data_IF_942670593352
#
_entry.id   IF_942670593352
#
_cell.length_a   1.000
_cell.length_b   1.000
_cell.length_c   1.000
_cell.angle_alpha   90.00
_cell.angle_beta   90.00
_cell.angle_gamma   90.00
#
_symmetry.space_group_name_H-M   'P 1'
#
loop_
_entity.id
_entity.type
_entity.pdbx_description
1 polymer ?
#
# COMPACT_ATOMS: atom_id res chain seq x y z
N UNK A 1 8.15 -17.01 11.02
CA UNK A 1 7.84 -16.03 10.41
C UNK A 1 8.17 -14.52 10.85
N UNK A 2 8.74 -14.15 9.57
CA UNK A 2 9.48 -12.53 9.73
C UNK A 2 8.46 -11.77 10.17
N UNK A 3 8.38 -10.49 11.47
CA UNK A 3 8.07 -9.52 11.08
C UNK A 3 7.64 -8.71 9.76
N UNK A 4 6.73 -8.45 9.84
CA UNK A 4 6.67 -7.39 8.23
C UNK A 4 5.72 -5.94 8.30
N UNK A 5 6.68 -5.52 9.27
CA UNK A 5 6.20 -4.21 9.06
C UNK A 5 5.67 -3.04 7.58
N UNK A 6 6.78 -3.60 7.00
CA UNK A 6 6.63 -2.60 5.74
C UNK A 6 4.87 -2.80 4.93
N UNK A 7 4.65 -3.82 4.90
CA UNK A 7 2.85 -4.23 4.64
C UNK A 7 2.21 -3.68 6.00
N UNK A 8 2.55 -3.73 7.11
CA UNK A 8 1.62 -2.99 7.82
C UNK A 8 1.23 -1.49 7.78
N UNK A 9 2.74 -0.88 7.56
CA UNK A 9 2.79 0.46 7.24
C UNK A 9 1.64 0.75 5.96
N UNK A 10 1.95 0.01 5.17
CA UNK A 10 1.09 0.68 3.80
C UNK A 10 -0.14 0.19 4.13
N UNK A 11 -0.88 -0.59 4.70
CA UNK A 11 -2.06 -0.97 4.67
C UNK A 11 -2.71 0.12 6.14
N UNK A 12 -2.07 0.32 6.62
CA UNK A 12 -2.62 1.18 8.05
C UNK A 12 -2.67 2.74 7.08
N UNK A 13 -2.14 2.99 6.38
CA UNK A 13 -1.95 4.36 5.29
C UNK A 13 -3.03 4.73 4.29
N UNK A 14 -3.45 3.33 4.08
CA UNK A 14 -5.05 3.65 3.35
C UNK A 14 -6.33 3.80 3.92
N UNK A 15 -6.31 4.32 4.60
CA UNK A 15 -7.74 5.05 5.33
C UNK A 15 -7.77 5.32 6.37
N UNK A 16 -8.67 5.57 7.22
CA UNK A 16 -8.82 5.48 8.89
C UNK A 16 -9.33 4.28 9.25
N UNK A 17 -9.94 3.17 8.26
CA UNK A 17 -10.34 2.05 8.54
C UNK A 17 -9.32 0.73 9.15
N UNK A 18 -9.89 0.46 10.34
CA UNK A 18 -8.66 -0.79 10.91
C UNK A 18 -8.01 0.20 12.14
N UNK A 19 -7.83 1.49 12.18
CA UNK A 19 -7.58 2.11 13.55
C UNK A 19 -8.47 2.16 14.46
N UNK A 20 -8.05 1.80 15.48
CA UNK A 20 -8.50 2.32 17.20
C UNK A 20 -8.55 3.56 17.31
N UNK A 21 -10.35 4.16 16.85
CA UNK A 21 -10.21 5.46 17.38
C UNK A 21 -9.57 6.26 19.08
N UNK A 22 -10.14 5.50 19.72
CA UNK A 22 -9.39 5.95 20.99
C UNK A 22 -8.44 5.98 21.31
N UNK A 23 -7.24 4.73 20.99
CA UNK A 23 -5.83 4.31 21.26
C UNK A 23 -4.99 4.83 20.22
N UNK A 24 -5.39 5.42 19.07
CA UNK A 24 -4.71 5.19 17.58
C UNK A 24 -3.59 4.40 17.88
N UNK A 25 -4.19 3.12 17.90
CA UNK A 25 -3.18 2.44 17.45
C UNK A 25 -3.94 0.78 16.39
N UNK A 26 -3.30 0.90 15.50
CA UNK A 26 -3.35 -0.15 14.28
C UNK A 26 -2.97 -1.21 14.22
N UNK A 27 -3.47 -2.72 14.54
CA UNK A 27 -3.47 -3.90 14.63
C UNK A 27 -3.42 -4.85 13.58
N UNK A 28 -2.49 -5.52 12.91
CA UNK A 28 -3.27 -6.74 11.71
C UNK A 28 -3.74 -7.97 12.79
N UNK A 29 -4.76 -8.74 12.81
CA UNK A 29 -5.14 -9.74 13.44
C UNK A 29 -4.31 -9.74 15.01
N UNK A 30 -3.83 -11.07 15.26
CA UNK A 30 -2.88 -11.49 16.50
C UNK A 30 -1.46 -11.37 15.87
N UNK A 31 -0.94 -10.14 15.84
CA UNK A 31 0.28 -9.41 15.40
C UNK A 31 0.78 -9.09 16.22
N UNK A 32 2.38 -9.88 17.39
CA UNK A 32 2.58 -8.52 17.93
C UNK A 32 3.29 -6.83 17.60
N UNK A 33 3.41 -7.20 15.97
CA UNK A 33 3.13 -5.77 15.81
C UNK A 33 2.36 -4.74 15.34
N UNK A 34 2.42 -3.28 16.11
CA UNK A 34 0.99 -2.99 15.84
C UNK A 34 1.76 -1.15 15.42
N UNK A 35 1.05 -0.27 14.63
CA UNK A 35 1.17 1.14 14.56
C UNK A 35 0.80 1.92 15.64
N UNK A 36 1.37 2.88 16.09
CA UNK A 36 0.91 4.04 16.85
C UNK A 36 0.52 5.32 16.09
N UNK A 37 0.12 6.19 15.89
CA UNK A 37 -0.45 7.36 15.36
C UNK A 37 -0.17 8.54 16.70
N UNK A 38 0.87 9.31 16.58
CA UNK A 38 1.45 9.96 17.62
C UNK A 38 2.11 11.70 17.22
N UNK A 39 2.11 12.25 18.16
CA UNK A 39 2.84 13.62 17.71
C UNK A 39 3.33 14.38 19.05
N UNK A 40 4.24 14.47 19.68
CA UNK A 40 5.19 14.63 21.27
C UNK A 40 3.91 16.04 21.62
N UNK A 41 3.52 17.18 20.74
CA UNK A 41 2.97 18.29 21.33
C UNK A 41 1.03 18.35 20.59
N UNK A 42 0.40 17.10 20.32
CA UNK A 42 -0.57 17.02 19.63
C UNK A 42 -1.35 16.56 20.98
N UNK A 43 -2.60 16.95 21.37
CA UNK A 43 -3.70 16.88 22.14
C UNK A 43 -4.42 15.34 21.20
N UNK A 44 -4.91 14.43 21.91
CA UNK A 44 -5.45 12.93 21.64
C UNK A 44 -6.76 13.26 20.44
N UNK A 45 -7.56 14.45 20.79
CA UNK A 45 -8.59 14.55 19.64
C UNK A 45 -7.99 15.32 18.22
N UNK A 46 -6.72 16.54 18.02
CA UNK A 46 -6.10 16.48 17.18
C UNK A 46 -6.18 15.32 16.61
N UNK A 47 -5.00 14.88 17.09
CA UNK A 47 -4.33 13.23 16.39
C UNK A 47 -5.71 12.82 15.57
N UNK A 48 -6.72 12.27 16.57
CA UNK A 48 -7.70 11.67 16.05
C UNK A 48 -8.57 12.39 14.55
N UNK A 49 -8.49 13.41 14.71
CA UNK A 49 -9.24 14.29 13.78
C UNK A 49 -8.82 14.20 12.43
N UNK A 50 -7.09 14.07 12.75
CA UNK A 50 -6.06 14.34 11.80
C UNK A 50 -6.04 12.12 11.08
N UNK A 51 -5.80 11.55 12.22
CA UNK A 51 -6.12 10.51 11.08
C UNK A 51 -7.49 10.21 10.62
N UNK A 52 -8.44 10.92 10.92
CA UNK A 52 -9.55 10.32 10.16
C UNK A 52 -9.72 11.29 9.00
N UNK A 53 -8.70 11.76 8.72
CA UNK A 53 -8.47 12.33 7.15
C UNK A 53 -7.29 11.59 6.56
N UNK A 54 -6.98 10.32 6.70
CA UNK A 54 -6.33 9.70 6.32
C UNK A 54 -6.71 8.76 4.92
N UNK A 55 -5.87 9.12 4.15
CA UNK A 55 -6.70 8.32 2.32
C UNK A 55 -5.47 7.87 2.03
N UNK A 56 -5.93 6.96 0.57
CA UNK A 56 -5.62 5.90 -0.35
C UNK A 56 -4.39 6.46 -0.49
N UNK A 57 -4.24 7.85 -1.13
CA UNK A 57 -3.11 8.67 -1.42
C UNK A 57 -1.66 8.84 -0.05
N UNK A 58 -1.89 8.94 1.12
CA UNK A 58 -0.75 8.19 1.91
C UNK A 58 -0.30 7.39 1.85
N UNK A 59 -0.71 5.72 1.29
CA UNK A 59 -0.25 5.04 0.97
C UNK A 59 0.68 4.70 -0.24
N UNK A 60 0.07 5.21 -1.36
CA UNK A 60 0.62 6.08 -2.65
C UNK A 60 2.12 6.82 -2.35
N UNK A 61 2.17 7.53 -1.05
CA UNK A 61 3.58 8.22 -0.84
C UNK A 61 4.50 7.50 -0.66
N UNK A 62 4.08 6.50 0.33
CA UNK A 62 4.86 5.56 1.29
C UNK A 62 5.32 4.52 -0.10
N UNK A 63 4.58 4.04 -0.98
CA UNK A 63 4.87 3.23 -2.01
C UNK A 63 6.18 3.82 -2.77
N UNK A 64 5.98 5.06 -2.76
CA UNK A 64 6.55 5.91 -3.70
C UNK A 64 8.23 5.84 -2.83
N UNK A 65 8.16 6.24 -1.45
CA UNK A 65 9.15 6.55 -0.69
C UNK A 65 10.15 5.08 -0.67
N UNK A 66 9.34 3.86 -0.66
CA UNK A 66 9.87 2.86 -0.78
C UNK A 66 10.66 2.62 -2.33
N UNK A 67 9.68 2.67 -3.27
CA UNK A 67 10.44 2.46 -4.66
C UNK A 67 11.87 3.33 -4.50
N UNK A 68 11.58 4.33 -4.30
CA UNK A 68 12.94 5.30 -4.28
C UNK A 68 14.37 4.78 -3.55
N UNK A 69 13.42 4.48 -2.41
CA UNK A 69 14.68 3.36 -1.33
C UNK A 69 15.47 1.94 -1.80
N UNK A 70 14.48 1.48 -2.46
CA UNK A 70 15.11 0.74 -3.57
C UNK A 70 15.67 0.25 -4.53
N UNK A 71 15.49 1.58 -5.64
CA UNK A 71 16.38 2.34 -6.36
C UNK A 71 18.03 2.74 -5.92
N UNK A 72 17.65 2.91 -4.69
CA UNK A 72 19.11 3.32 -4.43
C UNK A 72 20.27 2.35 -4.80
N UNK A 73 21.36 2.79 -4.97
CA UNK A 73 22.50 1.81 -5.60
C UNK A 73 23.47 2.09 -4.34
N UNK A 74 22.96 3.02 -3.50
CA UNK A 74 24.13 2.56 -2.11
C UNK A 74 23.35 1.64 -1.35
N UNK A 75 23.79 0.42 -0.62
CA UNK A 75 23.48 -0.28 0.30
C UNK A 75 23.24 0.11 1.53
N UNK A 76 22.98 1.62 2.01
CA UNK A 76 23.23 1.96 2.93
C UNK A 76 21.88 2.08 3.51
N UNK A 77 21.82 1.16 4.43
CA UNK A 77 20.42 1.22 5.35
C UNK A 77 19.52 2.56 5.65
N UNK A 78 20.07 3.66 6.05
CA UNK A 78 19.71 4.96 6.26
C UNK A 78 20.20 5.59 4.90
N UNK A 79 20.11 5.87 3.73
CA UNK A 79 20.30 6.40 2.59
C UNK A 79 19.38 7.68 2.47
N UNK A 80 19.16 9.18 2.72
CA UNK A 80 18.60 9.84 2.47
C UNK A 80 17.65 10.16 1.30
N UNK A 81 16.26 9.90 1.67
CA UNK A 81 15.49 10.55 0.34
C UNK A 81 15.02 11.69 0.23
N UNK A 82 15.44 12.56 -0.53
CA UNK A 82 14.86 13.99 -0.73
C UNK A 82 13.47 14.10 -1.59
N UNK A 83 12.40 14.38 -0.96
CA UNK A 83 11.21 14.59 -1.89
C UNK A 83 10.60 16.12 -1.97
N UNK A 84 10.30 16.42 -3.08
CA UNK A 84 9.32 18.23 -3.54
C UNK A 84 7.88 17.55 -3.55
N UNK A 85 7.31 18.50 -3.00
CA UNK A 85 5.85 18.13 -3.08
C UNK A 85 5.54 18.38 -4.67
N UNK A 86 6.10 19.29 -5.70
CA UNK A 86 5.83 19.23 -6.77
C UNK A 86 5.56 17.41 -7.84
N UNK A 87 7.04 17.12 -7.38
CA UNK A 87 7.21 15.60 -7.59
C UNK A 87 6.63 15.36 -7.56
N UNK A 88 6.45 14.82 -5.77
CA UNK A 88 5.46 13.90 -5.10
C UNK A 88 4.07 13.49 -5.84
N UNK A 89 3.87 15.05 -6.68
CA UNK A 89 1.72 15.26 -7.00
C UNK A 89 2.10 14.40 -8.22
N UNK A 90 3.53 14.86 -9.33
CA UNK A 90 3.63 14.22 -10.62
C UNK A 90 3.49 12.57 -10.52
N UNK A 91 4.19 12.29 -9.77
CA UNK A 91 4.52 10.89 -9.38
C UNK A 91 3.17 9.89 -8.91
N UNK A 92 2.55 10.58 -8.11
CA UNK A 92 1.12 10.06 -7.94
C UNK A 92 -0.35 10.42 -8.75
N UNK A 93 0.42 10.43 -10.31
CA UNK A 93 -0.33 10.80 -11.27
C UNK A 93 -1.31 11.83 -11.17
N UNK A 94 -1.25 12.99 -10.69
CA UNK A 94 -1.98 14.27 -10.56
C UNK A 94 -1.52 15.09 -11.69
N UNK A 95 -2.34 15.63 -12.29
CA UNK A 95 -2.59 16.09 -13.44
C UNK A 95 -1.79 17.84 -13.14
N UNK A 96 -0.59 18.09 -13.85
CA UNK A 96 -0.30 19.88 -13.87
C UNK A 96 -2.21 20.56 -14.19
N UNK A 97 -1.31 21.87 -13.60
CA UNK A 97 -2.35 22.75 -14.07
C UNK A 97 -2.24 23.66 -15.07
N UNK A 98 -3.14 23.98 -16.04
CA UNK A 98 -2.91 24.35 -17.58
C UNK A 98 -2.34 25.39 -17.39
N UNK A 99 -2.07 26.78 -16.29
CA UNK A 99 -1.26 27.69 -16.47
C UNK A 99 0.46 27.10 -15.99
N UNK A 100 0.34 26.10 -15.90
CA UNK A 100 1.96 25.74 -15.10
C UNK A 100 1.71 25.49 -13.87
N UNK A 101 2.77 25.00 -13.21
CA UNK A 101 2.72 23.90 -12.03
C UNK A 101 2.01 23.07 -11.36
N UNK A 102 1.59 22.32 -10.53
CA UNK A 102 0.88 21.89 -9.63
C UNK A 102 -0.17 22.36 -9.12
N UNK A 103 -1.70 21.78 -8.99
CA UNK A 103 -2.28 22.71 -8.12
C UNK A 103 -2.12 22.89 -6.74
N UNK A 104 -2.57 24.02 -6.01
CA UNK A 104 -2.13 24.33 -4.62
C UNK A 104 -2.96 23.14 -3.87
N UNK A 105 -4.24 22.77 -3.93
CA UNK A 105 -4.94 21.78 -3.68
C UNK A 105 -4.15 20.15 -3.59
N UNK A 106 -3.54 19.97 -4.28
CA UNK A 106 -2.53 18.67 -4.61
C UNK A 106 -1.53 18.65 -3.80
N UNK A 107 -0.77 20.15 -3.96
CA UNK A 107 0.36 20.33 -2.96
C UNK A 107 0.33 20.12 -1.02
N UNK A 108 -1.07 20.54 -1.16
CA UNK A 108 -1.23 20.43 0.31
C UNK A 108 -1.72 18.99 0.65
N UNK A 109 -2.49 18.12 -0.44
CA UNK A 109 -2.60 16.75 -0.18
C UNK A 109 -1.35 15.97 -0.60
N UNK A 110 -0.41 16.18 -0.94
CA UNK A 110 1.40 15.75 -0.52
C UNK A 110 2.04 15.91 0.87
N UNK A 111 1.48 16.82 0.99
CA UNK A 111 2.20 17.51 1.90
C UNK A 111 1.91 16.82 3.37
N UNK A 112 0.33 17.06 3.46
CA UNK A 112 -0.28 16.04 4.81
C UNK A 112 -0.34 14.92 4.37
N UNK A 113 -0.34 14.20 3.39
CA UNK A 113 0.51 12.85 3.39
C UNK A 113 1.72 12.50 4.06
N UNK A 114 2.59 13.01 3.92
CA UNK A 114 4.09 13.29 4.75
C UNK A 114 4.26 13.06 5.99
N UNK A 115 3.22 14.72 6.30
CA UNK A 115 2.72 14.58 7.63
C UNK A 115 2.16 13.57 8.29
N UNK A 116 1.25 13.14 7.74
CA UNK A 116 0.62 11.62 7.92
C UNK A 116 1.71 10.54 8.51
N UNK A 117 2.87 10.41 7.01
CA UNK A 117 3.62 9.12 7.71
C UNK A 117 4.53 9.33 8.65
N UNK A 118 5.34 10.46 9.13
CA UNK A 118 5.52 10.99 9.90
C UNK A 118 5.24 10.67 11.58
N UNK A 119 3.93 10.99 11.51
CA UNK A 119 3.33 10.64 12.79
C UNK A 119 3.12 9.23 13.14
N UNK A 120 3.67 8.40 12.24
CA UNK A 120 3.55 6.79 12.50
C UNK A 120 4.31 5.92 13.25
N UNK A 121 4.54 5.63 14.46
CA UNK A 121 5.32 4.74 15.16
C UNK A 121 5.25 3.23 15.32
N UNK A 122 6.06 2.53 14.66
CA UNK A 122 6.35 1.14 15.05
C UNK A 122 6.11 1.08 16.17
N UNK A 123 5.32 -0.29 16.98
CA UNK A 123 5.43 -0.74 18.44
C UNK A 123 6.68 -2.24 17.88
N UNK A 124 6.87 -2.66 18.43
CA UNK A 124 7.64 -3.76 18.23
C UNK A 124 7.78 -4.52 19.29
N UNK A 125 7.86 -6.25 19.63
CA UNK A 125 8.67 -6.58 21.06
C UNK A 125 9.99 -6.14 21.01
N UNK A 126 10.26 -6.09 22.03
CA UNK A 126 11.88 -5.92 22.19
C UNK A 126 12.51 -6.71 22.26
N UNK A 127 13.65 -7.18 21.27
CA UNK A 127 14.69 -8.21 20.66
C UNK A 127 15.28 -8.96 22.41
N UNK A 128 15.34 -8.09 23.33
CA UNK A 128 16.21 -8.24 24.27
C UNK A 128 15.34 -8.76 25.84
N UNK A 129 14.09 -8.10 25.53
CA UNK A 129 13.19 -8.43 26.62
C UNK A 129 11.59 -8.65 25.58
N UNK A 130 11.26 -10.19 25.38
CA UNK A 130 9.88 -9.84 24.75
C UNK A 130 8.94 -9.17 25.39
N UNK A 131 8.83 -9.34 26.74
CA UNK A 131 7.73 -8.23 28.22
C UNK A 131 7.60 -6.57 27.52
N UNK A 132 8.81 -6.24 27.22
CA UNK A 132 9.06 -4.90 26.45
C UNK A 132 8.58 -4.39 25.79
N UNK A 133 8.45 -3.74 24.94
CA UNK A 133 7.96 -2.96 23.28
C UNK A 133 8.92 -1.78 22.95
N UNK A 134 9.25 -2.24 21.73
CA UNK A 134 10.63 -0.33 21.44
C UNK A 134 9.48 0.18 20.11
N UNK A 135 9.75 1.55 20.44
CA UNK A 135 9.04 2.05 19.41
C UNK A 135 10.22 2.81 18.47
N UNK A 136 9.61 2.63 17.57
CA UNK A 136 10.33 3.13 15.68
C UNK A 136 9.79 4.18 15.44
N UNK A 137 10.46 5.04 14.75
CA UNK A 137 9.76 6.11 14.04
C UNK A 137 9.62 5.24 12.27
N UNK A 138 9.03 5.08 11.82
CA UNK A 138 8.48 4.74 10.43
C UNK A 138 8.78 5.46 9.18
N UNK A 139 9.22 6.95 9.79
CA UNK A 139 9.78 7.71 8.71
C UNK A 139 10.63 8.62 9.65
N UNK A 140 12.09 8.66 9.67
CA UNK A 140 12.49 10.08 10.39
C UNK A 140 13.21 10.99 9.59
N UNK A 141 12.37 12.63 9.81
CA UNK A 141 12.75 13.23 9.21
C UNK A 141 13.90 14.13 9.59
N UNK A 142 14.76 14.33 8.56
CA UNK A 142 16.31 14.70 8.49
C UNK A 142 16.26 15.96 8.15
N UNK A 143 15.38 16.80 6.72
CA UNK A 143 15.33 18.01 7.07
C UNK A 143 14.21 18.66 6.35
N UNK A 144 13.90 19.61 6.39
CA UNK A 144 12.63 20.60 5.68
C UNK A 144 13.35 21.49 4.79
N UNK A 145 12.78 21.94 3.57
CA UNK A 145 13.05 22.91 3.20
C UNK A 145 12.56 24.08 3.62
N UNK A 146 12.52 25.34 2.82
CA UNK A 146 11.99 26.69 3.10
C UNK A 146 10.35 26.62 3.15
N UNK A 147 9.38 26.90 3.75
CA UNK A 147 7.79 26.66 4.73
C UNK A 147 7.32 27.83 3.20
N UNK A 148 6.10 27.71 2.53
CA UNK A 148 5.41 28.25 2.12
C UNK A 148 4.12 28.46 2.47
N UNK A 149 3.52 29.83 2.51
CA UNK A 149 1.80 29.28 2.82
C UNK A 149 1.01 29.22 1.66
N UNK A 150 0.65 28.11 1.98
CA UNK A 150 -0.54 28.25 0.31
C UNK A 150 -2.10 27.65 1.67
N UNK A 151 -3.01 28.60 1.25
CA UNK A 151 -4.39 28.58 2.10
C UNK A 151 -4.27 28.22 3.37
N UNK A 152 -3.26 29.11 3.75
CA UNK A 152 -3.05 29.25 4.84
C UNK A 152 -2.46 28.22 5.59
N UNK A 153 -1.71 26.97 5.01
CA UNK A 153 -0.96 26.25 5.57
C UNK A 153 0.36 26.37 5.25
N UNK A 154 1.57 25.77 5.79
CA UNK A 154 2.71 25.49 5.68
C UNK A 154 3.36 24.08 4.67
N UNK A 155 3.80 24.89 3.42
CA UNK A 155 3.93 23.74 2.69
C UNK A 155 5.34 24.12 2.10
N UNK A 156 6.45 22.98 2.82
CA UNK A 156 8.08 22.98 2.77
C UNK A 156 8.13 22.87 1.43
N UNK A 157 9.39 23.29 0.73
CA UNK A 157 9.94 23.56 -0.53
C UNK A 157 10.52 22.04 -0.74
N UNK A 158 10.55 20.97 0.46
CA UNK A 158 11.32 19.82 -0.24
C UNK A 158 11.47 19.35 0.99
N UNK A 159 11.39 17.69 1.78
CA UNK A 159 11.61 16.81 2.65
C UNK A 159 12.60 15.88 2.49
N UNK A 160 13.81 16.02 3.23
CA UNK A 160 14.96 14.93 3.04
C UNK A 160 14.12 14.22 4.92
N UNK A 161 14.08 12.71 3.83
CA UNK A 161 13.48 11.48 4.81
C UNK A 161 14.54 10.39 4.86
N UNK A 162 14.56 9.98 5.99
CA UNK A 162 14.64 8.22 5.92
C UNK A 162 13.97 6.99 6.54
N UNK A 163 13.87 6.13 5.93
CA UNK A 163 13.24 5.07 6.12
C UNK A 163 13.84 4.33 6.76
N UNK A 164 13.22 3.11 7.99
CA UNK A 164 13.99 2.16 8.65
C UNK A 164 14.13 1.17 8.10
N UNK A 165 14.52 -0.16 8.96
CA UNK A 165 15.00 -1.55 7.75
C UNK A 165 13.68 -1.89 7.47
N UNK A 166 12.29 -1.60 7.35
CA UNK A 166 11.35 -2.29 6.65
C UNK A 166 11.57 -2.04 5.30
N UNK A 167 12.23 -0.80 4.46
CA UNK A 167 12.36 -0.78 3.40
C UNK A 167 13.34 -2.12 2.58
N UNK A 168 14.12 -2.58 3.37
CA UNK A 168 14.58 -3.66 2.75
C UNK A 168 13.30 -4.91 2.62
N UNK A 169 12.32 -5.19 3.07
CA UNK A 169 11.54 -6.45 3.07
C UNK A 169 11.00 -6.77 2.00
N UNK A 170 11.55 -5.85 0.72
CA UNK A 170 11.49 -5.94 -0.58
C UNK A 170 12.99 -6.26 -1.74
N UNK A 171 13.55 -6.93 -2.70
CA UNK A 171 14.40 -7.00 -3.39
C UNK A 171 14.49 -6.00 -4.18
N UNK A 172 15.26 -5.31 -4.63
CA UNK A 172 15.33 -4.50 -5.50
C UNK A 172 14.41 -4.19 -6.88
N UNK A 173 15.08 -5.62 -6.82
CA UNK A 173 14.17 -6.08 -8.33
C UNK A 173 12.37 -5.47 -8.49
N UNK A 174 11.80 -5.25 -7.20
CA UNK A 174 10.16 -4.92 -7.22
C UNK A 174 10.17 -2.89 -7.57
N UNK A 175 11.16 -2.51 -7.44
CA UNK A 175 11.08 -1.35 -7.27
C UNK A 175 10.52 -0.76 -8.76
N UNK A 176 10.66 -1.42 -9.73
CA UNK A 176 10.07 -0.67 -10.88
C UNK A 176 8.45 -1.37 -11.26
N UNK A 177 8.30 -2.19 -10.36
CA UNK A 177 6.46 -2.86 -10.43
C UNK A 177 6.12 -1.37 -8.90
N UNK A 178 6.69 -1.15 -7.96
CA UNK A 178 5.89 -0.11 -7.24
C UNK A 178 5.69 1.49 -7.91
N UNK A 179 6.69 1.16 -8.67
CA UNK A 179 6.86 2.73 -9.31
C UNK A 179 5.72 2.78 -10.02
N UNK A 180 5.40 1.55 -11.42
CA UNK A 180 4.64 1.62 -11.82
C UNK A 180 3.72 1.55 -11.76
N UNK A 181 2.93 0.98 -10.23
CA UNK A 181 1.67 1.68 -10.08
C UNK A 181 1.56 2.88 -8.88
N UNK A 182 2.31 3.44 -8.56
CA UNK A 182 1.91 4.39 -7.99
C UNK A 182 1.95 5.69 -9.10
N UNK A 183 2.75 5.65 -10.41
CA UNK A 183 2.68 6.58 -11.19
C UNK A 183 1.51 6.34 -11.77
N UNK A 184 0.80 5.18 -11.93
CA UNK A 184 -0.30 5.03 -12.56
C UNK A 184 -1.59 6.81 -12.61
N UNK A 185 -2.20 7.28 -13.34
CA UNK A 185 -3.44 8.43 -13.59
C UNK A 185 -4.02 8.36 -12.00
N UNK A 186 -4.13 9.23 -11.30
CA UNK A 186 -5.45 9.49 -10.31
C UNK A 186 -6.57 9.68 -10.41
N UNK A 187 -6.74 9.95 -11.79
CA UNK A 187 -8.59 9.99 -12.29
C UNK A 187 -8.83 9.13 -12.52
N UNK A 188 -8.76 7.61 -12.77
CA UNK A 188 -9.53 6.62 -12.79
C UNK A 188 -9.56 6.17 -11.46
N UNK A 189 -11.13 5.40 -11.18
CA UNK A 189 -11.31 4.48 -10.18
C UNK A 189 -10.34 3.19 -10.56
N UNK A 190 -10.37 2.50 -11.74
CA UNK A 190 -9.37 1.25 -11.82
C UNK A 190 -8.11 1.87 -11.66
N UNK A 191 -7.85 2.68 -11.89
CA UNK A 191 -6.57 3.01 -11.74
C UNK A 191 -6.04 2.76 -9.78
N UNK A 192 -7.09 3.51 -9.34
CA UNK A 192 -7.22 3.36 -7.74
C UNK A 192 -6.80 2.03 -7.52
N UNK A 193 -8.05 1.30 -7.99
CA UNK A 193 -7.84 -0.26 -8.04
C UNK A 193 -6.25 -0.98 -7.73
N UNK A 194 -6.28 -0.61 -9.10
CA UNK A 194 -4.91 -1.62 -9.66
C UNK A 194 -3.56 -0.66 -8.62
N UNK A 195 -3.68 -0.05 -8.29
CA UNK A 195 -2.50 0.35 -7.15
C UNK A 195 -2.64 -0.33 -5.80
N UNK A 196 -4.04 -0.11 -5.20
CA UNK A 196 -4.00 -1.12 -4.16
C UNK A 196 -4.24 -2.70 -4.20
N UNK A 197 -5.00 -3.61 -5.49
CA UNK A 197 -4.66 -4.35 -5.92
C UNK A 197 -3.46 -5.08 -6.27
N UNK A 198 -2.59 -4.15 -7.19
CA UNK A 198 -1.66 -4.61 -7.46
C UNK A 198 -0.20 -4.46 -6.19
N UNK A 199 -0.18 -3.22 -5.21
CA UNK A 199 0.63 -3.87 -4.03
C UNK A 199 0.32 -5.13 -3.45
N UNK A 200 -1.27 -5.54 -2.95
CA UNK A 200 -1.30 -6.57 -2.20
C UNK A 200 -0.84 -7.42 -3.09
N UNK A 201 -1.57 -7.78 -4.61
CA UNK A 201 -0.71 -9.23 -4.88
C UNK A 201 1.02 -9.24 -5.19
N UNK A 202 1.54 -8.14 -4.93
CA UNK A 202 3.17 -8.19 -5.16
C UNK A 202 3.29 -8.40 -3.24
N UNK A 203 2.63 -8.03 -2.29
CA UNK A 203 2.77 -8.09 -1.03
C UNK A 203 2.44 -9.48 -1.00
N UNK A 204 1.63 -10.38 -0.88
CA UNK A 204 0.84 -11.55 -0.94
C UNK A 204 2.11 -12.62 -1.72
N UNK A 205 2.63 -12.20 -2.69
CA UNK A 205 3.25 -12.90 -3.58
C UNK A 205 4.86 -13.13 -2.21
N UNK A 206 5.06 -12.25 -1.81
CA UNK A 206 6.49 -11.65 -1.07
C UNK A 206 6.15 -12.65 0.09
N UNK A 207 4.96 -12.78 0.66
CA UNK A 207 4.40 -13.06 2.03
C UNK A 207 4.23 -15.00 1.99
N UNK A 208 4.57 -15.04 0.48
CA UNK A 208 4.32 -16.82 0.45
C UNK A 208 5.65 -17.10 -0.78
N UNK A 209 6.21 -16.58 -0.56
CA UNK A 209 7.66 -16.70 -0.98
C UNK A 209 8.35 -17.89 -1.15
N UNK A 210 8.21 -19.01 0.01
CA UNK A 210 8.11 -20.42 0.39
C UNK A 210 8.10 -21.40 -0.82
N UNK A 211 6.37 -20.85 -1.48
CA UNK A 211 5.77 -21.72 -1.79
C UNK A 211 6.30 -21.45 -3.55
N UNK A 212 7.12 -22.06 -4.05
CA UNK A 212 7.67 -21.68 -5.18
C UNK A 212 7.65 -21.98 -7.04
N UNK A 213 5.84 -22.40 -6.62
CA UNK A 213 5.26 -22.54 -7.48
C UNK A 213 4.63 -21.27 -8.29
N UNK A 214 4.77 -21.27 -9.88
CA UNK A 214 4.59 -20.47 -11.05
C UNK A 214 3.01 -20.00 -11.14
N UNK A 215 2.22 -20.88 -10.28
CA UNK A 215 0.83 -20.85 -10.29
C UNK A 215 0.53 -20.07 -8.88
N UNK A 216 -0.19 -19.09 -8.46
CA UNK A 216 -0.86 -19.38 -6.79
C UNK A 216 -2.42 -18.65 -7.04
N UNK A 217 -2.95 -19.32 -6.08
CA UNK A 217 -4.22 -18.96 -6.06
C UNK A 217 -4.64 -17.69 -4.80
N UNK A 218 -5.74 -16.69 -4.55
CA UNK A 218 -6.15 -16.09 -3.68
C UNK A 218 -7.35 -15.79 -3.85
N UNK A 219 -8.62 -15.61 -2.56
CA UNK A 219 -9.90 -15.62 -3.09
C UNK A 219 -10.28 -13.90 -3.02
N UNK A 220 -10.93 -13.40 -4.38
CA UNK A 220 -11.67 -12.29 -4.34
C UNK A 220 -11.68 -11.50 -3.24
N UNK A 221 -12.48 -12.30 -1.95
CA UNK A 221 -12.55 -11.19 -0.87
C UNK A 221 -11.57 -11.52 -0.37
N UNK A 222 -10.12 -12.13 0.00
CA UNK A 222 -9.21 -12.06 0.65
C UNK A 222 -8.56 -10.79 0.00
N UNK A 223 -8.26 -10.70 -1.51
CA UNK A 223 -7.64 -9.80 -2.00
C UNK A 223 -7.82 -8.25 -2.17
N UNK A 224 -9.64 -8.04 -1.68
CA UNK A 224 -10.47 -6.90 -1.55
C UNK A 224 -10.39 -6.64 -0.38
N UNK A 225 -10.66 -7.32 0.87
CA UNK A 225 -10.50 -7.13 1.95
C UNK A 225 -9.34 -6.34 2.48
N UNK A 226 -7.73 -6.99 1.98
CA UNK A 226 -6.58 -6.37 2.17
C UNK A 226 -5.83 -5.20 1.36
N UNK A 227 -6.72 -5.28 0.11
CA UNK A 227 -6.70 -4.03 -0.62
C UNK A 227 -7.38 -3.14 -0.26
N UNK A 228 -8.05 -2.81 1.05
CA UNK A 228 -8.98 -1.90 1.97
C UNK A 228 -10.45 -1.45 0.87
N UNK A 229 -10.69 -2.48 -0.23
CA UNK A 229 -11.48 -2.69 -1.21
C UNK A 229 -12.99 -3.28 -0.84
N UNK A 230 -13.06 -4.51 -0.14
CA UNK A 230 -14.37 -4.49 0.13
C UNK A 230 -15.55 -3.70 0.59
N UNK A 231 -15.39 -2.44 1.52
CA UNK A 231 -16.04 -1.46 1.69
C UNK A 231 -16.35 -0.57 0.52
N UNK A 232 -16.13 -0.21 -0.40
CA UNK A 232 -16.28 -0.13 -1.49
C UNK A 232 -17.23 -0.67 -2.41
N UNK A 233 -16.55 -2.20 -2.24
CA UNK A 233 -17.61 -3.52 -3.42
C UNK A 233 -18.71 -3.28 -2.48
N UNK A 234 -19.10 -3.38 -1.43
CA UNK A 234 -20.13 -3.29 -0.78
C UNK A 234 -21.49 -2.29 -0.93
N UNK A 235 -20.68 -0.80 -1.15
CA UNK A 235 -21.48 0.08 -1.12
C UNK A 235 -22.02 0.12 -2.39
N UNK A 236 -21.11 -0.42 -3.55
CA UNK A 236 -21.46 -0.27 -5.29
C UNK A 236 -22.54 -2.21 -4.98
N UNK A 237 -22.62 -3.20 -4.19
CA UNK A 237 -23.79 -3.93 -4.16
C UNK A 237 -24.79 -3.56 -3.72
N UNK A 238 -24.63 -2.75 -2.52
CA UNK A 238 -25.98 -1.95 -2.24
C UNK A 238 -26.60 -1.31 -2.82
N UNK A 239 -25.83 -0.32 -3.81
CA UNK A 239 -26.22 0.82 -5.22
C UNK A 239 -26.90 0.07 -6.48
N UNK A 240 -27.08 -1.01 -6.09
CA UNK A 240 -27.45 -1.81 -7.39
C UNK A 240 -26.24 -2.15 -8.51
N UNK A 241 -24.82 -1.82 -8.09
CA UNK A 241 -23.84 -1.60 -9.31
C UNK A 241 -23.00 -2.74 -9.12
N UNK A 242 -23.25 -4.13 -8.86
CA UNK A 242 -22.35 -5.15 -8.66
C UNK A 242 -21.72 -5.63 -10.34
N UNK A 243 -22.30 -5.46 -11.25
CA UNK A 243 -21.51 -6.04 -12.65
C UNK A 243 -20.32 -5.00 -12.57
N UNK A 244 -20.55 -3.66 -12.28
CA UNK A 244 -19.59 -2.41 -12.55
C UNK A 244 -18.14 -3.11 -11.30
N UNK A 245 -18.15 -3.07 -10.13
CA UNK A 245 -17.38 -3.64 -9.12
C UNK A 245 -16.62 -5.10 -9.54
N UNK A 246 -17.05 -6.24 -10.29
CA UNK A 246 -16.87 -7.27 -11.11
C UNK A 246 -15.80 -6.98 -12.09
N UNK A 247 -16.50 -6.22 -13.64
CA UNK A 247 -15.58 -5.31 -14.65
C UNK A 247 -14.74 -4.42 -13.92
N UNK A 248 -14.68 -3.55 -12.92
CA UNK A 248 -13.73 -3.20 -12.30
C UNK A 248 -12.40 -4.00 -11.69
N UNK A 249 -12.90 -5.21 -11.58
CA UNK A 249 -11.68 -5.76 -10.42
C UNK A 249 -11.40 -6.73 -11.66
N UNK A 250 -11.72 -7.06 -12.49
CA UNK A 250 -11.14 -8.00 -14.05
C UNK A 250 -10.51 -7.14 -14.63
N UNK A 251 -11.01 -5.64 -15.03
CA UNK A 251 -9.96 -5.04 -15.93
C UNK A 251 -8.74 -4.13 -14.99
N UNK A 252 -8.86 -4.44 -13.31
CA UNK A 252 -7.84 -4.50 -12.77
C UNK A 252 -6.74 -4.98 -13.07
N UNK A 253 -7.20 -6.77 -13.00
CA UNK A 253 -6.05 -7.80 -13.13
C UNK A 253 -5.35 -7.19 -14.58
N UNK A 254 -6.48 -7.33 -15.48
CA UNK A 254 -5.92 -7.20 -17.11
C UNK A 254 -4.80 -6.39 -17.09
N UNK A 255 -5.18 -4.64 -16.56
CA UNK A 255 -4.12 -3.82 -16.09
C UNK A 255 -2.82 -4.29 -15.22
N UNK A 256 -2.52 -5.04 -14.48
CA UNK A 256 -1.76 -5.31 -13.53
C UNK A 256 -1.14 -6.16 -14.54
N UNK A 257 -1.58 -7.11 -15.37
CA UNK A 257 -0.91 -8.15 -16.07
C UNK A 257 0.32 -7.13 -16.80
N UNK A 258 -0.49 -5.45 -17.71
CA UNK A 258 0.62 -5.15 -18.15
C UNK A 258 1.46 -4.44 -17.77
N UNK A 259 1.42 -3.93 -16.30
CA UNK A 259 2.38 -3.85 -15.66
C UNK A 259 3.39 -4.31 -14.76
N UNK A 260 3.49 -5.89 -15.07
CA UNK A 260 3.82 -6.55 -14.93
C UNK A 260 3.73 -7.32 -13.03
N UNK A 261 3.14 -7.06 -12.96
CA UNK A 261 2.39 -7.80 -11.59
C UNK A 261 2.40 -8.93 -11.49
N UNK A 262 1.50 -9.55 -12.71
CA UNK A 262 1.80 -11.31 -12.86
C UNK A 262 1.30 -11.44 -14.19
N UNK A 263 1.41 -12.65 -14.78
CA UNK A 263 1.57 -12.74 -16.53
C UNK A 263 0.28 -12.99 -16.73
N UNK A 264 -0.81 -13.22 -15.78
CA UNK A 264 -1.68 -13.76 -16.65
C UNK A 264 -2.80 -14.13 -15.26
N UNK A 265 -4.29 -14.04 -15.63
CA UNK A 265 -5.10 -14.24 -14.40
C UNK A 265 -6.44 -15.26 -15.08
N UNK A 266 -6.85 -16.15 -14.06
CA UNK A 266 -8.29 -16.53 -14.44
C UNK A 266 -8.86 -16.78 -13.42
N UNK A 267 -10.56 -17.20 -13.18
CA UNK A 267 -10.69 -17.87 -12.27
C UNK A 267 -10.15 -19.20 -12.25
N UNK A 268 -10.58 -19.76 -11.18
CA UNK A 268 -10.32 -21.36 -10.67
C UNK A 268 -11.53 -21.34 -11.65
N UNK A 269 -11.23 -22.95 -11.80
CA UNK A 269 -12.27 -23.96 -13.10
C UNK A 269 -13.60 -24.06 -12.55
N UNK A 270 -13.38 -24.41 -10.61
CA UNK A 270 -14.91 -24.66 -9.69
C UNK A 270 -15.26 -23.42 -9.51
N UNK A 271 -14.24 -21.97 -9.25
CA UNK A 271 -15.07 -20.98 -9.01
C UNK A 271 -16.69 -19.93 -10.77
N UNK A 272 -15.30 -21.29 -11.66
CA UNK A 272 -16.12 -20.18 -12.89
C UNK A 272 -17.54 -21.09 -13.13
N UNK A 273 -17.91 -22.27 -12.78
CA UNK A 273 -18.58 -23.16 -12.92
C UNK A 273 -19.66 -22.87 -11.94
N UNK A 274 -19.21 -22.49 -10.49
CA UNK A 274 -19.72 -22.06 -9.63
C UNK A 274 -20.97 -20.29 -9.62
N UNK A 275 -20.05 -19.51 -10.40
CA UNK A 275 -20.19 -18.01 -10.99
C UNK A 275 -21.19 -18.66 -12.01
N UNK A 276 -21.38 -19.33 -13.22
CA UNK A 276 -21.80 -19.34 -14.20
C UNK A 276 -23.47 -20.10 -13.91
N UNK A 277 -23.30 -21.09 -12.63
CA UNK A 277 -24.61 -21.68 -12.44
C UNK A 277 -25.17 -20.14 -11.23
N UNK A 278 -24.42 -19.22 -10.73
CA UNK A 278 -25.51 -18.43 -9.75
C UNK A 278 -25.82 -16.89 -10.56
N UNK A 279 -25.34 -17.29 -11.96
CA UNK A 279 -25.32 -15.66 -12.66
C UNK A 279 -27.38 -15.54 -12.81
N UNK A 280 -27.15 -14.41 -12.48
CA UNK A 280 -28.48 -13.59 -11.87
C UNK A 280 -29.51 -13.62 -11.06
N UNK A 281 -28.79 -14.71 -9.99
CA UNK A 281 -29.55 -14.99 -8.37
C UNK A 281 -28.69 -14.25 -7.64
N UNK A 282 -29.49 -13.92 -6.53
CA UNK A 282 -29.39 -13.32 -5.15
C UNK A 282 -27.75 -13.78 -4.15
N UNK A 283 -27.18 -15.39 -4.58
CA UNK A 283 -26.43 -15.60 -3.98
C UNK A 283 -24.77 -15.24 -5.26
N UNK A 284 -25.32 -14.59 -6.22
CA UNK A 284 -24.15 -14.70 -7.09
C UNK A 284 -22.78 -13.53 -6.17
N UNK A 285 -23.59 -12.43 -5.56
CA UNK A 285 -22.32 -11.63 -4.89
C UNK A 285 -21.42 -12.69 -4.05
N UNK A 286 -21.94 -13.34 -3.14
CA UNK A 286 -21.21 -14.27 -2.21
C UNK A 286 -20.35 -15.43 -3.28
N UNK A 287 -20.71 -15.68 -4.40
CA UNK A 287 -20.31 -16.61 -5.10
C UNK A 287 -18.78 -16.23 -5.50
N UNK A 288 -18.70 -15.12 -5.86
CA UNK A 288 -17.81 -13.86 -6.46
C UNK A 288 -16.98 -13.32 -5.75
N UNK A 289 -17.45 -13.74 -4.56
CA UNK A 289 -16.29 -13.08 -3.20
C UNK A 289 -15.81 -14.20 -2.67
N UNK A 290 -16.38 -15.39 -2.81
CA UNK A 290 -15.40 -17.05 -2.50
C UNK A 290 -15.01 -17.34 -3.61
N UNK A 291 -15.10 -16.97 -4.77
CA UNK A 291 -14.24 -17.39 -5.74
C UNK A 291 -12.58 -16.85 -5.76
N UNK A 292 -12.07 -18.63 -6.30
CA UNK A 292 -10.23 -18.26 -6.94
C UNK A 292 -9.97 -17.50 -7.31
N UNK A 293 -9.22 -16.45 -7.32
CA UNK A 293 -8.51 -16.25 -8.66
C UNK A 293 -7.10 -16.90 -8.58
N UNK A 294 -6.88 -17.45 -9.82
CA UNK A 294 -5.70 -17.80 -9.96
C UNK A 294 -4.55 -17.14 -10.95
N UNK A 295 -3.27 -16.88 -10.11
CA UNK A 295 -2.78 -15.72 -10.81
C UNK A 295 -1.13 -16.72 -11.51
N UNK A 296 -0.59 -15.77 -12.38
CA UNK A 296 0.79 -16.59 -12.93
C UNK A 296 1.66 -15.76 -12.81
N UNK A 297 2.69 -15.71 -11.78
CA UNK A 297 3.78 -15.58 -11.05
C UNK A 297 4.81 -15.46 -12.21
N UNK A 298 4.64 -14.37 -12.02
CA UNK A 298 6.30 -13.92 -13.52
C UNK A 298 7.63 -14.65 -12.98
N UNK A 299 8.22 -14.74 -14.21
CA UNK A 299 9.65 -15.72 -13.56
C UNK A 299 10.52 -14.81 -13.16
N UNK A 300 10.74 -13.32 -12.97
CA UNK A 300 11.76 -12.65 -12.49
C UNK A 300 11.30 -12.17 -10.89
N UNK A 301 10.06 -12.48 -10.48
CA UNK A 301 9.88 -12.11 -9.08
C UNK A 301 9.79 -13.64 -8.59
N UNK A 302 9.82 -14.50 -9.14
CA UNK A 302 10.06 -16.25 -8.82
C UNK A 302 11.51 -15.84 -8.40
N UNK A 303 11.98 -15.49 -9.45
CA UNK A 303 13.61 -15.55 -9.43
C UNK A 303 14.49 -15.01 -7.70
N UNK A 304 13.56 -14.11 -7.76
CA UNK A 304 13.85 -12.61 -6.90
C UNK A 304 13.59 -12.83 -4.95
N UNK A 305 12.46 -13.89 -5.27
CA UNK A 305 12.17 -14.54 -4.29
C UNK A 305 12.65 -15.61 -3.64
N UNK A 306 13.42 -16.28 -4.36
CA UNK A 306 14.67 -17.31 -4.48
C UNK A 306 15.42 -17.13 -3.83
N UNK A 307 15.79 -15.55 -4.19
CA UNK A 307 17.27 -15.33 -3.74
C UNK A 307 17.30 -14.82 -2.13
N UNK A 308 15.81 -14.11 -1.77
CA UNK A 308 15.76 -14.54 -0.71
C UNK A 308 15.93 -15.58 0.50
N UNK A 309 15.32 -16.33 0.13
CA UNK A 309 15.19 -17.71 0.74
C UNK A 309 15.95 -18.45 0.71
N UNK A 310 17.38 -18.09 0.42
CA UNK A 310 18.63 -18.91 0.09
C UNK A 310 19.01 -17.84 0.90
N UNK A 311 19.23 -16.51 1.00
CA UNK A 311 19.91 -16.30 1.91
C UNK A 311 19.44 -16.25 3.65
N UNK A 312 18.31 -16.77 3.67
CA UNK A 312 17.82 -16.79 4.64
C UNK A 312 17.98 -18.31 5.79
N UNK A 313 18.77 -18.94 5.14
CA UNK A 313 19.01 -20.58 5.08
C UNK A 313 20.51 -20.29 5.87
N UNK A 314 20.77 -20.60 7.37
CA UNK A 314 22.36 -20.33 7.93
C UNK A 314 22.22 -22.06 6.98
N UNK A 315 23.49 -21.91 6.39
CA UNK A 315 24.45 -23.40 6.48
C UNK A 315 25.57 -23.57 8.01
#
# INVERSE_FOLDING_TARGET
MANKPSILIDRATRGASGWNDVTLLYQEGQSDLSLNYFEENAGPEHLRQQLMTLDPRTSDVWRLLTAKALENDRDDLFAPITVKPEELARALGLKPHPKGGMRQKDLLHCTQSLFHLERLWLIMPDAKDPEEATRERVLAVMKRGRGRRVDGQVIPSSWTVVLGEWARYFPKRYAPIFRSLVELPANSATNLWAKQVGTEVTYWLRETAEDTSAVRSITVQTLLARASLLPDVLDMRQNKNLNRAIERFEATLDLLRSLGVHDGWTYDPISTQALDRQQGRPAFFETWLASQVILQVPDVLLSALGEMTERSTPT
#
